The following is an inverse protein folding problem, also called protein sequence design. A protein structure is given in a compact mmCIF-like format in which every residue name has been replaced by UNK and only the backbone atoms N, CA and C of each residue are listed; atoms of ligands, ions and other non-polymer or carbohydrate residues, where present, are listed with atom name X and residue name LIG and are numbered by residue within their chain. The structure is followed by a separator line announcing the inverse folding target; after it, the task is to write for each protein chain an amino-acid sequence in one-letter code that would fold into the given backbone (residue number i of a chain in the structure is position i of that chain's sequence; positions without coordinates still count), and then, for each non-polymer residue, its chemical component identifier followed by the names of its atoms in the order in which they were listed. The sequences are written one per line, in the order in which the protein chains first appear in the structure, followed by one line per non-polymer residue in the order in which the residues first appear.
data_IF_656809175934
#
_entry.id   IF_656809175934
#
_cell.length_a   1.000
_cell.length_b   1.000
_cell.length_c   1.000
_cell.angle_alpha   90.00
_cell.angle_beta   90.00
_cell.angle_gamma   90.00
#
_symmetry.space_group_name_H-M   'P 1'
#
loop_
_entity.id
_entity.type
_entity.pdbx_description
1 polymer ?
#
# COMPACT_ATOMS: atom_id res chain seq x y z
N UNK A 1 4.45 3.51 -7.99
CA UNK A 1 4.28 1.71 -7.10
C UNK A 1 4.88 1.67 -5.48
N UNK A 2 4.03 1.50 -5.03
CA UNK A 2 4.86 1.91 -3.16
C UNK A 2 5.65 0.72 -3.09
N UNK A 3 5.76 -0.71 -3.69
CA UNK A 3 6.36 -1.27 -3.49
C UNK A 3 6.96 -1.87 -5.11
N UNK A 4 7.90 -1.31 -5.54
CA UNK A 4 8.67 -1.39 -6.71
C UNK A 4 9.40 -2.95 -6.77
N UNK A 5 9.74 -3.91 -7.87
CA UNK A 5 10.37 -4.84 -8.10
C UNK A 5 11.69 -4.61 -7.40
N UNK A 6 11.86 -5.95 -6.66
CA UNK A 6 13.05 -5.95 -5.80
C UNK A 6 13.15 -5.18 -4.20
N UNK A 7 11.88 -4.64 -4.01
CA UNK A 7 11.67 -4.10 -2.29
C UNK A 7 11.16 -5.70 -1.63
N UNK A 8 10.84 -6.61 -2.43
CA UNK A 8 10.06 -7.77 -1.45
C UNK A 8 11.27 -8.74 -1.64
N UNK A 9 11.89 -9.06 -0.94
CA UNK A 9 13.32 -10.20 -0.99
C UNK A 9 12.92 -11.49 -0.49
N UNK A 10 13.18 -12.99 -1.30
CA UNK A 10 12.93 -13.68 -0.48
C UNK A 10 13.65 -14.09 0.50
N UNK A 11 14.36 -14.63 1.85
CA UNK A 11 15.42 -14.57 2.37
C UNK A 11 15.52 -16.24 3.26
N UNK A 12 14.23 -16.76 2.68
CA UNK A 12 14.08 -18.49 3.00
C UNK A 12 13.22 -19.20 2.31
N UNK A 13 13.09 -20.26 2.19
CA UNK A 13 12.44 -21.29 1.71
C UNK A 13 12.22 -22.50 3.08
N UNK A 14 11.07 -22.63 3.60
CA UNK A 14 10.74 -23.80 4.56
C UNK A 14 10.05 -24.85 3.77
N UNK A 15 10.63 -26.15 3.14
CA UNK A 15 9.84 -27.05 2.35
C UNK A 15 8.86 -27.70 3.33
N UNK A 16 7.74 -28.04 3.26
CA UNK A 16 7.08 -29.28 3.78
C UNK A 16 7.00 -30.65 2.94
N UNK A 17 7.13 -30.76 2.15
CA UNK A 17 7.16 -31.67 0.78
C UNK A 17 7.98 -31.05 -0.62
N UNK A 18 9.27 -32.25 -0.66
CA UNK A 18 9.91 -31.92 -1.53
C UNK A 18 9.89 -32.82 -2.73
N UNK A 19 8.95 -33.83 -3.01
CA UNK A 19 8.92 -34.04 -4.37
C UNK A 19 8.09 -33.08 -4.89
N UNK A 20 7.93 -32.40 -6.08
CA UNK A 20 7.11 -32.24 -6.70
C UNK A 20 7.13 -30.45 -6.09
N UNK A 21 8.19 -30.27 -4.98
CA UNK A 21 8.43 -28.73 -4.84
C UNK A 21 8.73 -28.07 -6.18
N UNK A 22 9.83 -27.98 -6.81
CA UNK A 22 10.72 -27.55 -8.08
C UNK A 22 9.02 -26.77 -8.57
N UNK A 23 7.68 -28.03 -9.25
CA UNK A 23 6.45 -27.81 -9.90
C UNK A 23 6.04 -26.67 -9.16
N UNK A 24 5.84 -27.02 -7.95
CA UNK A 24 4.44 -26.04 -7.43
C UNK A 24 5.48 -24.91 -7.12
N UNK A 25 6.70 -24.69 -6.73
CA UNK A 25 7.12 -23.10 -7.10
C UNK A 25 6.87 -23.00 -8.46
N UNK A 26 7.38 -23.16 -9.37
CA UNK A 26 7.34 -22.30 -11.07
C UNK A 26 5.58 -22.32 -10.88
N UNK A 27 4.79 -23.12 -10.89
CA UNK A 27 3.62 -22.92 -10.97
C UNK A 27 2.84 -21.87 -10.16
N UNK A 28 3.00 -21.63 -9.22
CA UNK A 28 2.89 -20.36 -8.10
C UNK A 28 3.93 -18.97 -8.68
N UNK A 29 4.99 -19.18 -9.40
CA UNK A 29 5.57 -18.27 -10.08
C UNK A 29 5.05 -17.70 -10.86
N UNK A 30 4.51 -18.48 -11.83
CA UNK A 30 3.36 -18.11 -13.07
C UNK A 30 2.23 -17.74 -12.72
N UNK A 31 1.27 -18.26 -12.21
CA UNK A 31 0.22 -17.43 -11.27
C UNK A 31 0.24 -15.92 -11.31
N UNK A 32 1.33 -15.79 -9.76
CA UNK A 32 1.73 -14.32 -9.49
C UNK A 32 2.35 -13.64 -10.66
N UNK A 33 3.09 -14.36 -11.60
CA UNK A 33 3.64 -13.07 -12.99
C UNK A 33 2.20 -12.77 -13.73
N UNK A 34 1.19 -13.27 -14.35
CA UNK A 34 -0.45 -13.50 -14.38
C UNK A 34 -0.90 -12.05 -13.70
N UNK A 35 -0.40 -12.12 -12.37
CA UNK A 35 -1.55 -11.12 -11.70
C UNK A 35 -0.81 -9.93 -11.31
N UNK A 36 0.73 -10.21 -11.23
CA UNK A 36 1.63 -9.28 -11.43
C UNK A 36 1.67 -8.45 -9.76
N UNK A 37 2.58 -7.23 -9.64
CA UNK A 37 2.56 -6.71 -8.29
C UNK A 37 3.97 -7.08 -7.37
N UNK A 38 3.94 -6.93 -5.97
CA UNK A 38 4.79 -7.01 -5.87
C UNK A 38 6.10 -8.02 -5.69
N UNK A 39 5.23 -9.34 -5.73
CA UNK A 39 5.86 -10.75 -5.36
C UNK A 39 6.33 -11.56 -6.64
N UNK A 40 6.09 -10.63 -7.88
CA UNK A 40 6.82 -11.11 -9.25
C UNK A 40 8.23 -10.97 -8.96
N UNK A 41 8.71 -10.02 -8.43
CA UNK A 41 10.27 -10.02 -8.29
C UNK A 41 10.79 -11.43 -7.40
N UNK A 42 10.08 -11.94 -6.23
CA UNK A 42 10.79 -12.90 -5.49
C UNK A 42 10.56 -13.70 -6.50
N UNK A 43 9.77 -14.28 -7.36
CA UNK A 43 9.91 -15.57 -8.43
C UNK A 43 10.65 -15.29 -9.64
N UNK A 44 10.94 -13.89 -10.02
CA UNK A 44 11.85 -13.87 -11.31
C UNK A 44 13.38 -14.92 -10.82
N UNK A 45 14.03 -14.99 -9.85
CA UNK A 45 14.86 -16.03 -9.79
C UNK A 45 14.89 -17.57 -10.21
N UNK A 46 13.41 -17.45 -9.61
CA UNK A 46 13.01 -18.95 -10.41
C UNK A 46 12.90 -19.29 -11.55
N UNK A 47 12.33 -18.28 -12.00
CA UNK A 47 12.20 -18.52 -13.73
C UNK A 47 13.87 -18.42 -14.08
N UNK A 48 14.46 -17.46 -14.06
CA UNK A 48 16.04 -17.43 -14.63
C UNK A 48 16.72 -18.84 -14.31
N UNK A 49 16.55 -19.57 -13.53
CA UNK A 49 16.94 -21.24 -13.21
C UNK A 49 16.44 -22.45 -14.08
N UNK A 50 14.90 -21.66 -14.35
CA UNK A 50 14.25 -22.86 -14.85
C UNK A 50 14.39 -22.88 -17.10
N UNK A 51 14.75 -23.71 -17.71
CA UNK A 51 15.26 -24.03 -18.46
C UNK A 51 14.09 -24.61 -19.62
N UNK A 52 13.09 -24.84 -19.10
CA UNK A 52 11.52 -25.27 -20.03
C UNK A 52 10.51 -24.49 -20.34
N UNK A 53 9.30 -24.95 -20.78
CA UNK A 53 8.53 -24.04 -21.07
C UNK A 53 7.43 -24.09 -19.51
N UNK A 54 6.99 -22.62 -19.70
CA UNK A 54 6.34 -21.92 -18.22
C UNK A 54 5.15 -23.02 -17.82
N UNK A 55 4.54 -23.15 -17.14
CA UNK A 55 3.21 -24.05 -16.68
C UNK A 55 1.98 -23.02 -17.42
N UNK A 56 1.09 -23.68 -17.80
CA UNK A 56 -0.39 -23.07 -18.38
C UNK A 56 -1.24 -22.54 -17.55
N UNK A 57 -1.60 -21.11 -17.06
CA UNK A 57 -2.38 -20.39 -16.36
C UNK A 57 -4.15 -20.42 -16.97
N UNK A 58 -4.95 -21.54 -16.39
CA UNK A 58 -5.37 -21.33 -16.79
C UNK A 58 -6.82 -20.70 -16.00
N UNK A 59 -6.82 -20.42 -14.66
CA UNK A 59 -7.69 -19.05 -13.84
C UNK A 59 -6.64 -18.80 -13.22
N UNK A 60 -6.91 -17.13 -12.96
CA UNK A 60 -6.42 -16.88 -11.12
C UNK A 60 -7.05 -16.00 -10.94
N UNK A 61 -7.68 -16.04 -9.77
CA UNK A 61 -8.55 -15.12 -8.80
C UNK A 61 -7.80 -14.63 -7.74
N UNK A 62 -8.11 -13.44 -6.89
CA UNK A 62 -7.78 -12.86 -6.50
C UNK A 62 -8.69 -12.90 -5.04
N UNK A 63 -8.29 -13.73 -3.61
CA UNK A 63 -9.09 -13.77 -2.85
C UNK A 63 -8.51 -12.40 -1.60
N UNK A 64 -9.33 -11.74 -1.34
CA UNK A 64 -9.35 -10.31 -0.72
C UNK A 64 -8.72 -10.86 0.55
N UNK A 65 -7.08 -10.14 0.78
CA UNK A 65 -6.85 -10.33 2.05
C UNK A 65 -6.44 -11.90 2.31
N UNK A 66 -6.62 -12.39 1.46
CA UNK A 66 -5.95 -14.09 1.63
C UNK A 66 -5.07 -14.28 0.76
N UNK A 67 -5.50 -13.94 0.10
CA UNK A 67 -3.85 -14.37 -1.05
C UNK A 67 -4.24 -14.81 -3.27
N UNK A 68 -3.68 -15.95 -3.39
CA UNK A 68 -4.17 -15.76 -5.00
C UNK A 68 -4.77 -17.53 -5.05
N UNK A 69 -5.03 -17.53 -6.00
CA UNK A 69 -6.10 -18.86 -6.55
C UNK A 69 -6.14 -19.02 -7.59
N UNK A 70 -5.41 -19.86 -8.38
CA UNK A 70 -5.57 -20.37 -9.78
C UNK A 70 -5.62 -21.87 -10.33
N UNK A 71 -5.69 -22.05 -10.99
CA UNK A 71 -5.53 -23.32 -11.38
C UNK A 71 -4.50 -23.27 -12.71
N UNK A 72 -3.88 -23.73 -12.61
CA UNK A 72 -2.37 -24.31 -13.60
C UNK A 72 -2.17 -25.86 -13.69
N UNK A 73 -1.45 -25.84 -14.73
CA UNK A 73 -1.59 -27.60 -15.78
C UNK A 73 -2.80 -28.11 -14.75
N UNK A 74 -4.28 -27.83 -14.58
CA UNK A 74 -5.47 -28.25 -14.32
C UNK A 74 -5.17 -28.83 -12.29
N UNK A 75 -4.10 -28.36 -12.21
CA UNK A 75 -4.05 -28.48 -10.28
C UNK A 75 -4.48 -26.94 -9.77
N UNK A 76 -5.28 -27.08 -8.79
CA UNK A 76 -5.65 -25.98 -8.11
C UNK A 76 -3.83 -25.54 -6.94
N UNK A 77 -3.61 -23.93 -7.35
CA UNK A 77 -2.42 -23.46 -7.03
C UNK A 77 -2.90 -22.63 -5.74
N UNK A 78 -2.26 -22.73 -4.61
CA UNK A 78 -2.70 -21.13 -3.37
C UNK A 78 -1.59 -20.92 -2.74
N UNK A 79 -1.96 -19.48 -3.25
CA UNK A 79 -0.40 -18.79 -2.60
C UNK A 79 -0.65 -17.52 -2.07
N UNK A 80 -0.53 -17.99 -0.58
CA UNK A 80 -1.38 -16.66 0.72
C UNK A 80 -1.05 -17.04 1.26
N UNK A 81 -2.12 -16.60 2.46
CA UNK A 81 -2.32 -17.12 3.94
C UNK A 81 -2.38 -17.78 4.36
N UNK A 82 -2.58 -18.54 5.98
CA UNK A 82 -2.89 -19.23 6.65
C UNK A 82 -4.51 -19.80 6.23
N UNK A 83 -5.22 -18.55 6.15
CA UNK A 83 -6.74 -18.24 6.12
C UNK A 83 -7.16 -19.00 4.61
N UNK A 84 -6.35 -18.73 3.81
CA UNK A 84 -6.25 -19.28 2.33
C UNK A 84 -5.93 -21.08 2.41
N UNK A 85 -4.91 -21.56 3.14
CA UNK A 85 -5.27 -22.66 3.23
C UNK A 85 -6.01 -23.79 3.35
N UNK A 86 -6.49 -22.20 4.98
CA UNK A 86 -7.98 -23.26 5.69
C UNK A 86 -9.06 -23.45 4.90
N UNK A 87 -9.39 -22.40 3.94
CA UNK A 87 -10.17 -21.78 3.48
C UNK A 87 -10.43 -22.93 2.71
N UNK A 88 -9.33 -23.83 1.79
CA UNK A 88 -9.01 -24.55 0.69
C UNK A 88 -9.16 -25.77 1.08
N UNK A 89 -8.96 -26.34 2.82
CA UNK A 89 -9.19 -27.34 3.07
C UNK A 89 -7.61 -27.66 2.96
N UNK A 90 -6.46 -27.54 3.17
CA UNK A 90 -5.32 -27.51 3.52
C UNK A 90 -4.34 -27.19 4.93
N UNK A 91 -4.15 -28.41 4.88
CA UNK A 91 -4.00 -28.48 6.82
C UNK A 91 -2.25 -27.45 6.90
N UNK A 92 -2.61 -26.23 7.20
CA UNK A 92 -1.49 -25.17 7.79
C UNK A 92 -0.80 -25.77 9.22
N UNK A 93 0.45 -25.40 8.81
CA UNK A 93 1.42 -25.98 10.22
C UNK A 93 1.25 -25.51 11.19
N UNK A 94 1.38 -25.57 12.49
CA UNK A 94 1.34 -25.00 13.99
C UNK A 94 1.50 -23.39 13.61
N UNK A 95 0.82 -22.94 14.33
CA UNK A 95 0.63 -21.39 14.55
C UNK A 95 2.48 -20.83 15.45
N UNK A 96 2.81 -21.37 16.17
CA UNK A 96 4.26 -21.16 17.19
C UNK A 96 5.32 -20.68 15.83
N UNK A 97 5.11 -22.42 14.35
CA UNK A 97 6.00 -21.84 13.85
C UNK A 97 5.96 -20.54 12.18
N UNK A 98 5.23 -19.80 12.75
CA UNK A 98 4.88 -18.61 11.97
C UNK A 98 5.53 -17.53 12.59
N UNK A 99 4.79 -17.41 14.16
CA UNK A 99 5.80 -16.41 14.78
C UNK A 99 7.21 -16.07 15.11
N UNK A 100 8.33 -17.62 14.76
CA UNK A 100 9.38 -17.76 14.95
C UNK A 100 10.14 -16.64 13.31
N UNK A 101 9.09 -16.54 12.97
CA UNK A 101 9.37 -16.12 11.29
C UNK A 101 8.90 -14.65 10.86
N UNK A 102 8.06 -14.08 11.67
CA UNK A 102 6.83 -12.83 11.50
C UNK A 102 7.32 -12.46 12.47
N UNK A 103 8.49 -11.42 12.37
CA UNK A 103 9.43 -9.92 12.77
C UNK A 103 9.54 -9.06 11.91
N UNK A 104 9.34 -7.95 12.71
CA UNK A 104 9.56 -6.53 12.07
C UNK A 104 8.91 -6.65 10.48
N UNK A 105 9.79 -6.73 9.48
CA UNK A 105 9.69 -6.19 8.08
C UNK A 105 9.81 -7.99 7.33
N UNK A 106 9.32 -8.48 8.21
CA UNK A 106 9.32 -9.94 7.52
C UNK A 106 8.16 -10.77 7.64
N UNK A 107 7.52 -11.44 6.56
CA UNK A 107 6.59 -11.63 6.47
C UNK A 107 6.72 -13.14 5.96
N UNK A 108 4.99 -14.22 5.86
CA UNK A 108 5.26 -15.83 5.31
C UNK A 108 4.43 -15.32 4.19
N UNK A 109 4.60 -16.41 3.40
CA UNK A 109 3.62 -16.88 2.30
C UNK A 109 3.72 -18.04 2.12
N UNK A 110 2.56 -18.85 2.08
CA UNK A 110 2.20 -20.46 1.95
C UNK A 110 2.28 -20.66 0.41
N UNK A 111 2.73 -22.20 -0.16
CA UNK A 111 2.17 -22.40 -1.56
C UNK A 111 1.66 -23.43 -1.34
N UNK A 112 0.99 -23.83 -1.75
CA UNK A 112 0.22 -25.07 -1.70
C UNK A 112 -0.24 -25.65 -3.49
N UNK A 113 -0.17 -26.87 -3.89
CA UNK A 113 -0.94 -27.49 -4.86
C UNK A 113 -1.58 -28.40 -4.89
N UNK A 114 -2.78 -28.63 -5.80
CA UNK A 114 -3.26 -29.82 -5.52
C UNK A 114 -3.83 -30.69 -3.86
N UNK A 115 -3.86 -29.66 -3.34
CA UNK A 115 -4.59 -29.67 -1.76
C UNK A 115 -3.44 -29.90 -1.14
N UNK A 116 -1.91 -30.00 -1.73
CA UNK A 116 -1.07 -30.06 -0.42
C UNK A 116 -0.43 -28.92 -0.38
N UNK A 117 0.43 -28.75 0.67
CA UNK A 117 1.40 -27.76 1.38
C UNK A 117 2.43 -28.12 0.97
N UNK A 118 3.10 -27.41 0.31
CA UNK A 118 4.73 -27.57 -0.28
C UNK A 118 6.16 -26.83 0.34
N UNK A 119 5.62 -25.59 0.71
CA UNK A 119 6.30 -24.57 0.91
C UNK A 119 5.84 -23.56 1.74
N UNK A 120 6.60 -23.10 2.81
CA UNK A 120 6.46 -21.75 2.95
C UNK A 120 7.83 -20.64 2.90
N UNK A 121 7.19 -19.42 2.14
CA UNK A 121 8.94 -18.62 1.89
C UNK A 121 8.32 -17.48 2.94
N UNK A 122 9.33 -17.13 3.79
CA UNK A 122 9.86 -16.13 4.53
C UNK A 122 10.33 -14.96 3.97
N UNK A 123 9.69 -13.84 3.49
CA UNK A 123 9.71 -12.43 2.66
C UNK A 123 10.35 -11.06 3.77
N UNK A 124 10.76 -10.49 3.06
CA UNK A 124 11.66 -9.22 3.70
C UNK A 124 10.66 -8.12 3.24
N UNK A 125 9.62 -7.40 3.65
CA UNK A 125 9.89 -5.75 2.95
C UNK A 125 10.55 -4.68 3.55
N UNK A 126 11.06 -3.85 2.13
CA UNK A 126 11.99 -3.18 2.42
C UNK A 126 11.21 -2.01 2.11
N UNK A 127 11.00 -1.07 3.06
CA UNK A 127 10.60 0.32 2.87
C UNK A 127 11.50 1.67 2.64
N UNK A 128 11.13 1.94 1.48
CA UNK A 128 12.05 3.41 1.14
C UNK A 128 11.98 4.23 1.96
N UNK A 129 12.93 4.77 2.45
CA UNK A 129 12.86 6.16 3.54
C UNK A 129 12.33 7.39 3.00
N UNK A 130 12.40 7.44 1.76
CA UNK A 130 11.63 8.73 1.03
C UNK A 130 10.59 8.54 1.15
N UNK A 131 9.69 6.97 0.65
CA UNK A 131 8.26 7.07 0.65
C UNK A 131 7.90 7.13 2.06
N UNK A 132 8.73 6.47 2.91
CA UNK A 132 8.23 6.47 4.43
C UNK A 132 8.01 7.81 5.44
N UNK A 133 8.84 9.32 5.00
CA UNK A 133 8.73 10.17 5.08
C UNK A 133 7.10 10.94 4.99
N UNK A 134 7.49 10.40 3.35
CA UNK A 134 6.47 11.35 2.60
C UNK A 134 5.06 10.79 2.74
N UNK A 135 4.55 9.19 3.24
CA UNK A 135 3.46 8.71 3.43
C UNK A 135 3.20 9.52 5.26
N UNK A 136 4.36 9.63 6.09
CA UNK A 136 3.77 10.16 7.41
C UNK A 136 3.66 11.93 7.63
N UNK A 137 4.20 12.52 6.32
CA UNK A 137 3.50 13.53 6.12
C UNK A 137 2.56 13.64 5.41
N UNK A 138 2.06 13.50 4.19
CA UNK A 138 0.74 12.91 4.21
C UNK A 138 -0.43 12.51 5.60
N UNK A 139 -0.14 11.76 5.86
CA UNK A 139 -0.89 11.68 7.30
C UNK A 139 -0.94 12.95 8.43
N UNK A 140 -0.36 13.74 8.67
CA UNK A 140 0.17 14.41 9.45
C UNK A 140 -1.01 15.61 8.72
N UNK A 141 -0.69 15.57 7.10
CA UNK A 141 -1.48 16.70 6.40
C UNK A 141 -3.37 15.71 6.46
N UNK A 142 -3.68 14.77 6.49
CA UNK A 142 -5.01 14.32 7.28
C UNK A 142 -5.62 13.28 6.03
N UNK A 143 -4.72 13.11 4.87
CA UNK A 143 -4.53 12.31 3.91
C UNK A 143 -4.38 10.92 4.81
N UNK A 144 -5.58 10.33 3.67
CA UNK A 144 -5.58 8.61 4.02
C UNK A 144 -4.98 8.04 2.94
N UNK A 145 -4.77 6.80 3.22
CA UNK A 145 -3.79 6.02 2.30
C UNK A 145 -4.59 4.61 1.68
N UNK A 146 -5.03 4.78 0.27
CA UNK A 146 -5.53 3.30 -0.14
C UNK A 146 -4.13 2.80 -1.15
N UNK A 147 -4.45 1.67 -0.84
CA UNK A 147 -3.46 0.36 -1.37
C UNK A 147 -4.05 -0.27 -1.89
N UNK A 148 -4.05 -0.39 -3.43
CA UNK A 148 -4.53 -1.47 -4.07
C UNK A 148 -3.09 -2.90 -4.35
N UNK A 149 -3.62 -4.19 -3.77
CA UNK A 149 -2.64 -4.77 -3.72
C UNK A 149 -3.22 -6.50 -4.04
N UNK A 150 -2.55 -7.53 -4.85
CA UNK A 150 -2.48 -9.01 -4.41
C UNK A 150 -1.73 -9.46 -3.23
N UNK A 151 -1.01 -8.80 -2.70
CA UNK A 151 -0.14 -9.51 -1.71
C UNK A 151 -1.27 -9.56 -0.50
N UNK A 152 -1.40 -10.76 -0.37
CA UNK A 152 -1.56 -10.59 1.03
C UNK A 152 -1.00 -10.71 2.59
N UNK A 153 -0.17 -10.38 2.33
CA UNK A 153 0.68 -9.48 3.63
C UNK A 153 0.58 -8.02 3.88
N UNK A 154 0.16 -7.60 2.44
CA UNK A 154 -0.37 -6.20 2.86
C UNK A 154 -1.47 -5.59 3.39
N UNK A 155 -1.58 -5.55 5.03
CA UNK A 155 -2.80 -5.10 5.88
C UNK A 155 -2.43 -3.91 6.24
N UNK A 156 -3.70 -3.59 6.56
CA UNK A 156 -3.26 -1.56 6.99
C UNK A 156 -2.32 -1.89 8.71
N UNK A 157 -2.20 -3.08 9.07
CA UNK A 157 -1.42 -2.93 10.34
C UNK A 157 -0.35 -2.96 9.95
N UNK A 158 0.37 -3.72 9.07
CA UNK A 158 1.83 -3.95 8.40
C UNK A 158 2.03 -2.91 7.67
N UNK A 159 1.38 -2.14 6.59
CA UNK A 159 1.54 -0.87 6.65
C UNK A 159 2.51 -0.35 7.63
N UNK A 160 1.34 0.21 8.93
CA UNK A 160 1.16 1.18 9.69
C UNK A 160 2.60 1.30 10.17
N UNK A 161 2.80 -0.68 10.36
CA UNK A 161 4.34 -0.86 10.87
C UNK A 161 5.98 -0.19 10.37
N UNK A 162 5.17 -0.54 9.01
CA UNK A 162 6.41 -1.00 8.18
C UNK A 162 6.92 0.57 7.80
N UNK A 163 5.74 1.70 7.53
CA UNK A 163 5.98 2.86 7.27
C UNK A 163 6.31 3.41 8.68
N UNK A 164 5.67 3.49 9.89
CA UNK A 164 5.09 4.34 11.09
C UNK A 164 3.94 5.23 10.72
N UNK A 165 3.00 4.81 10.37
CA UNK A 165 1.49 5.74 10.12
C UNK A 165 0.60 4.79 10.97
N UNK A 166 -0.72 5.71 11.05
CA UNK A 166 -1.78 5.05 11.74
C UNK A 166 -2.39 4.19 10.81
N UNK A 167 -2.58 2.65 11.57
CA UNK A 167 -3.28 1.94 10.66
C UNK A 167 -5.01 2.30 10.03
N UNK A 168 -5.39 3.51 10.94
CA UNK A 168 -6.36 4.06 10.27
C UNK A 168 -6.53 4.71 9.40
N UNK A 169 -5.59 5.29 8.97
CA UNK A 169 -5.16 6.16 8.54
C UNK A 169 -5.02 5.50 6.71
N UNK A 170 -4.77 4.06 6.80
CA UNK A 170 -4.75 2.89 5.48
C UNK A 170 -5.84 1.63 5.55
N UNK A 171 -6.32 1.75 4.16
CA UNK A 171 -7.63 0.81 3.47
C UNK A 171 -6.30 0.86 2.67
N UNK A 172 -6.61 -0.85 2.83
CA UNK A 172 -5.71 -1.88 2.05
C UNK A 172 -7.33 -3.15 0.74
N UNK A 173 -7.14 -2.87 -0.36
CA UNK A 173 -8.41 -3.17 -0.96
C UNK A 173 -7.52 -4.43 -2.22
N UNK A 174 -8.08 -5.55 -1.99
CA UNK A 174 -7.68 -6.78 -3.05
C UNK A 174 -7.83 -6.35 -4.76
N UNK A 175 -6.63 -7.10 -5.26
CA UNK A 175 -6.66 -6.78 -6.64
C UNK A 175 -7.81 -7.17 -7.20
N UNK A 176 -8.56 -6.52 -8.25
CA UNK A 176 -9.98 -6.82 -8.90
C UNK A 176 -11.20 -6.52 -7.91
N UNK A 177 -11.16 -6.09 -6.44
CA UNK A 177 -12.53 -5.34 -6.17
C UNK A 177 -12.77 -4.20 -6.21
N UNK A 178 -13.83 -3.98 -6.71
CA UNK A 178 -14.03 -2.28 -6.63
C UNK A 178 -14.06 -1.71 -5.45
N UNK A 179 -12.91 -0.64 -5.10
CA UNK A 179 -13.28 0.70 -4.26
C UNK A 179 -13.72 1.48 -4.13
N UNK A 180 -13.76 2.16 -2.94
CA UNK A 180 -14.54 3.74 -3.13
C UNK A 180 -14.06 4.31 -3.48
N UNK A 181 -13.09 4.72 -4.39
CA UNK A 181 -12.36 5.69 -5.34
C UNK A 181 -12.38 4.88 -6.84
N UNK A 182 -13.30 4.04 -7.26
CA UNK A 182 -13.03 3.62 -8.65
C UNK A 182 -13.57 4.38 -9.22
N UNK A 183 -15.21 4.49 -8.96
CA UNK A 183 -15.57 6.11 -9.56
C UNK A 183 -14.77 7.62 -9.99
N UNK A 184 -13.93 7.86 -9.08
CA UNK A 184 -13.75 8.85 -8.90
C UNK A 184 -12.11 8.77 -9.77
N UNK A 185 -11.68 7.41 -10.07
CA UNK A 185 -10.62 7.23 -11.56
C UNK A 185 -11.30 7.11 -12.68
N UNK A 186 -12.57 6.50 -13.00
CA UNK A 186 -12.80 6.47 -13.99
C UNK A 186 -13.97 8.02 -14.37
N UNK A 187 -14.23 8.70 -13.77
CA UNK A 187 -14.72 10.22 -13.66
C UNK A 187 -13.49 10.82 -14.12
N UNK A 188 -13.88 10.84 -15.79
CA UNK A 188 -12.46 11.82 -16.44
C UNK A 188 -13.15 13.26 -16.35
N UNK A 189 -12.71 14.44 -15.56
CA UNK A 189 -13.17 15.61 -15.72
C UNK A 189 -12.56 15.92 -16.92
N UNK A 190 -13.65 17.03 -17.63
CA UNK A 190 -13.93 16.96 -19.07
C UNK A 190 -12.93 18.56 -18.73
N UNK A 191 -12.32 19.23 -17.48
CA UNK A 191 -11.66 19.92 -17.40
C UNK A 191 -11.26 20.30 -16.23
N UNK A 192 -9.77 20.30 -16.11
CA UNK A 192 -8.90 20.45 -14.91
C UNK A 192 -8.39 21.95 -14.83
N UNK A 193 -8.70 22.65 -13.77
CA UNK A 193 -8.33 24.10 -13.83
C UNK A 193 -6.83 24.24 -13.17
N UNK A 194 -6.39 23.26 -12.63
CA UNK A 194 -5.52 23.11 -12.20
C UNK A 194 -4.39 22.25 -12.51
N UNK A 195 -3.06 22.31 -12.92
CA UNK A 195 -1.99 21.36 -13.39
C UNK A 195 -0.93 21.05 -12.48
N UNK A 196 -0.58 19.87 -11.76
CA UNK A 196 0.33 19.76 -11.18
C UNK A 196 1.34 18.78 -12.12
N UNK A 197 2.71 18.34 -12.45
CA UNK A 197 3.61 17.51 -12.92
C UNK A 197 4.21 17.30 -12.34
N UNK A 198 4.53 15.81 -12.16
CA UNK A 198 5.55 15.18 -11.63
C UNK A 198 6.50 14.05 -12.64
N UNK A 199 7.26 13.52 -11.96
CA UNK A 199 8.31 12.76 -12.59
C UNK A 199 7.61 11.15 -12.45
N UNK A 200 6.60 11.11 -12.39
CA UNK A 200 6.39 9.66 -12.06
C UNK A 200 6.31 9.02 -11.57
N UNK A 201 7.17 9.26 -10.47
CA UNK A 201 7.50 8.93 -9.05
C UNK A 201 6.67 9.00 -8.18
N UNK A 202 6.17 8.10 -7.28
CA UNK A 202 5.37 8.26 -5.95
C UNK A 202 5.30 9.21 -4.97
N UNK A 203 6.45 8.89 -4.60
CA UNK A 203 7.09 10.14 -3.61
C UNK A 203 7.34 11.55 -3.85
N UNK A 204 7.15 11.56 -5.62
CA UNK A 204 7.24 13.08 -6.06
C UNK A 204 5.95 13.50 -5.58
N UNK A 205 4.97 12.56 -6.02
CA UNK A 205 3.15 12.94 -6.75
C UNK A 205 2.73 13.23 -4.85
N UNK A 206 3.30 12.13 -3.91
CA UNK A 206 2.50 12.56 -2.33
C UNK A 206 3.13 14.10 -2.20
N UNK A 207 4.79 13.96 -1.89
CA UNK A 207 5.15 15.20 -1.45
C UNK A 207 4.76 17.05 -2.59
N UNK A 208 4.05 16.53 -3.63
CA UNK A 208 3.34 17.44 -4.42
C UNK A 208 1.79 17.41 -3.60
N UNK A 209 1.32 16.72 -3.14
CA UNK A 209 -0.19 16.74 -2.60
C UNK A 209 0.13 17.19 -1.14
N UNK A 210 1.32 16.87 -0.26
CA UNK A 210 1.58 17.87 1.01
C UNK A 210 1.59 19.31 0.86
N UNK A 211 2.91 19.15 -0.28
CA UNK A 211 2.87 20.97 -0.33
C UNK A 211 1.53 21.67 -0.64
N UNK A 212 0.91 20.94 -1.28
CA UNK A 212 -0.21 21.88 -1.81
C UNK A 212 -1.18 21.96 -0.49
N UNK A 213 -1.57 20.89 0.53
CA UNK A 213 -2.15 21.46 1.50
C UNK A 213 -1.28 22.17 2.11
N UNK A 214 -0.20 22.33 2.32
CA UNK A 214 0.60 22.86 3.47
C UNK A 214 0.21 24.82 3.16
N UNK A 215 0.49 24.84 1.65
CA UNK A 215 0.24 26.12 1.10
C UNK A 215 -1.48 26.53 0.91
N UNK A 216 -2.25 25.92 1.03
CA UNK A 216 -3.77 26.01 1.26
C UNK A 216 -3.75 26.22 2.92
N UNK A 217 -2.98 25.89 3.90
CA UNK A 217 -3.46 26.12 4.97
C UNK A 217 -2.29 27.42 5.45
N UNK A 218 -1.04 27.59 4.93
CA UNK A 218 -0.57 29.04 4.93
C UNK A 218 -1.58 30.45 4.52
N UNK A 219 -1.92 29.86 3.18
CA UNK A 219 -3.00 30.80 2.63
C UNK A 219 -3.96 31.47 3.67
N UNK A 220 -5.23 30.51 4.08
CA UNK A 220 -5.91 30.86 4.73
C UNK A 220 -5.30 31.08 6.26
N UNK A 221 -3.63 30.83 7.06
CA UNK A 221 -3.45 31.92 7.73
C UNK A 221 -3.66 32.83 7.68
N UNK A 222 -2.88 33.59 6.42
CA UNK A 222 -2.38 34.77 6.22
C UNK A 222 -3.92 35.98 5.91
N UNK A 223 -4.91 35.52 5.46
CA UNK A 223 -6.28 35.48 5.10
C UNK A 223 -6.44 35.98 6.49
N UNK A 224 -6.67 34.62 7.84
CA UNK A 224 -7.45 35.27 9.10
C UNK A 224 -6.60 36.09 9.28
N UNK A 225 -5.09 36.12 9.49
CA UNK A 225 -4.51 37.38 10.32
C UNK A 225 -4.27 38.81 9.20
N UNK A 226 -5.20 38.87 8.19
CA UNK A 226 -5.31 40.73 7.64
C UNK A 226 -6.57 40.84 7.97
N UNK A 227 -7.53 39.88 7.75
CA UNK A 227 -8.41 40.30 8.85
C UNK A 227 -8.41 40.77 10.09
N UNK A 228 -8.06 40.12 11.01
CA UNK A 228 -7.40 40.33 12.11
C UNK A 228 -6.80 42.08 12.07
N UNK A 229 -6.27 42.39 11.57
CA UNK A 229 -5.16 43.28 11.29
C UNK A 229 -6.22 44.23 10.98
N UNK A 230 -6.96 44.32 9.79
CA UNK A 230 -8.31 45.03 9.49
C UNK A 230 -8.77 45.43 11.01
N UNK A 231 -9.57 44.56 11.51
CA UNK A 231 -10.39 44.95 12.45
C UNK A 231 -9.58 45.62 13.50
N UNK A 232 -8.66 45.28 14.07
CA UNK A 232 -7.84 46.29 15.03
C UNK A 232 -7.51 47.57 14.47
N UNK A 233 -7.06 47.59 13.33
CA UNK A 233 -7.10 49.06 12.84
C UNK A 233 -8.36 49.44 12.81
N UNK A 234 -9.68 49.05 12.66
CA UNK A 234 -11.12 49.62 12.86
C UNK A 234 -10.99 50.52 14.20
N UNK A 235 -10.87 48.84 15.24
CA UNK A 235 -10.91 49.47 16.49
C UNK A 235 -9.93 50.83 16.71
N UNK A 236 -8.68 50.82 16.22
CA UNK A 236 -7.81 51.67 16.70
C UNK A 236 -8.24 52.91 16.15
N UNK A 237 -8.70 53.42 14.72
CA UNK A 237 -9.10 54.23 14.26
C UNK A 237 -10.63 55.02 15.24
N UNK A 238 -11.64 54.05 15.45
CA UNK A 238 -12.72 54.23 16.07
C UNK A 238 -12.71 54.62 17.76
N UNK A 239 -11.40 54.27 18.40
CA UNK A 239 -10.84 54.86 20.00
C UNK A 239 -10.21 56.08 19.65
N UNK A 240 -9.37 56.26 19.01
CA UNK A 240 -8.46 57.57 18.66
C UNK A 240 -9.46 58.73 18.32
N UNK A 241 -10.33 58.58 17.48
CA UNK A 241 -10.95 59.39 17.17
C UNK A 241 -11.99 59.90 18.60
N UNK A 242 -13.01 58.95 19.24
CA UNK A 242 -13.50 59.04 20.36
C UNK A 242 -12.45 60.26 21.59
N UNK A 243 -11.24 59.54 21.82
CA UNK A 243 -10.31 60.31 22.63
C UNK A 243 -10.34 61.55 22.16
N UNK A 244 -9.98 61.75 20.51
CA UNK A 244 -9.88 63.76 19.73
C UNK A 244 -11.23 64.07 20.22
N UNK A 245 -12.49 63.27 20.16
CA UNK A 245 -13.75 63.93 20.82
C UNK A 245 -13.84 64.68 21.85
N UNK A 246 -13.04 63.85 23.16
CA UNK A 246 -13.28 64.07 24.10
C UNK A 246 -12.65 65.55 24.73
N UNK A 247 -11.32 65.59 24.17
CA UNK A 247 -10.52 66.54 24.25
C UNK A 247 -11.22 67.83 24.22
N UNK A 248 -11.69 68.22 22.60
CA UNK A 248 -12.49 69.14 22.63
C UNK A 248 -13.73 69.37 23.03
N UNK A 249 -14.44 68.70 23.71
CA UNK A 249 -15.30 69.40 24.79
C UNK A 249 -14.94 69.88 25.92
N UNK A 250 -13.72 69.31 26.51
CA UNK A 250 -13.33 69.95 27.77
C UNK A 250 -12.46 71.25 27.82
#
# INVERSE_FOLDING_TARGET
ELFPRGTVVLNGVKPFKQEGLEEAVLAAGTLVQQLGGPLCGVFEQVFSEHEGELPEVEKAAFEAGNGVVGTVDGKEVLIGSRTLLTAHGVEAPEQNVESQYTTGSRQILYIAMGGELYAMFILTYNADRKKKAELQNMEMNGVSLILRSADPNLTPQFISRLFGIDATAVNVIGAGQDGPADHLVNDTADRVDAYAATKGRVESMMSLVSTCIDEKKNISFIVAMQNAAVVIGFVLVAFLTFVAGVEQIS
#
